data_IF_202718637248
#
_entry.id   IF_202718637248
#
_cell.length_a   1.000
_cell.length_b   1.000
_cell.length_c   1.000
_cell.angle_alpha   90.00
_cell.angle_beta   90.00
_cell.angle_gamma   90.00
#
_symmetry.space_group_name_H-M   'P 1'
#
loop_
_entity.id
_entity.type
_entity.pdbx_description
1 polymer ?
#
# COMPACT_ATOMS: atom_id res chain seq x y z
N UNK A 1 -13.56 -17.53 27.98
CA UNK A 1 -14.83 -18.36 27.72
C UNK A 1 -14.32 -19.38 26.62
N UNK A 2 -14.74 -20.79 26.72
CA UNK A 2 -13.82 -22.05 25.95
C UNK A 2 -15.33 -22.54 25.04
N UNK A 3 -14.86 -22.57 24.12
CA UNK A 3 -15.90 -23.75 23.42
C UNK A 3 -15.19 -24.83 22.15
N UNK A 4 -15.82 -26.25 22.23
CA UNK A 4 -14.85 -27.04 21.77
C UNK A 4 -16.33 -27.64 20.31
N UNK A 5 -15.65 -27.35 19.52
CA UNK A 5 -16.66 -27.82 18.02
C UNK A 5 -15.81 -28.57 17.18
N UNK A 6 -16.66 -29.23 16.20
CA UNK A 6 -15.98 -30.75 15.20
C UNK A 6 -16.11 -29.62 13.79
N UNK A 7 -14.72 -29.18 13.13
CA UNK A 7 -15.07 -28.86 12.24
C UNK A 7 -13.72 -29.62 11.13
N UNK A 8 -14.77 -30.35 9.92
CA UNK A 8 -14.26 -31.17 9.05
C UNK A 8 -13.58 -32.42 9.43
N UNK A 9 -14.69 -33.37 10.69
CA UNK A 9 -14.51 -34.25 11.62
C UNK A 9 -13.19 -33.94 12.51
N UNK A 10 -13.07 -32.67 12.42
CA UNK A 10 -11.79 -32.85 13.69
C UNK A 10 -12.07 -31.89 14.83
N UNK A 11 -12.15 -32.52 16.14
CA UNK A 11 -12.72 -31.60 17.37
C UNK A 11 -11.45 -30.35 17.87
N UNK A 12 -11.77 -29.56 17.53
CA UNK A 12 -11.31 -28.36 17.51
C UNK A 12 -11.33 -27.61 18.97
N UNK A 13 -10.77 -27.20 19.91
CA UNK A 13 -10.56 -26.60 21.24
C UNK A 13 -10.37 -25.12 21.23
N UNK A 14 -11.82 -24.27 21.05
CA UNK A 14 -10.94 -22.68 21.04
C UNK A 14 -10.96 -22.12 22.37
N UNK A 15 -10.12 -21.28 22.95
CA UNK A 15 -10.26 -20.46 24.36
C UNK A 15 -9.57 -18.97 23.85
N UNK A 16 -10.73 -18.61 24.10
CA UNK A 16 -11.13 -16.95 24.14
C UNK A 16 -10.67 -16.44 25.73
N UNK A 17 -9.75 -15.24 25.39
CA UNK A 17 -9.41 -14.87 27.16
C UNK A 17 -9.00 -13.48 27.02
N UNK A 18 -9.66 -12.92 27.85
CA UNK A 18 -9.76 -10.84 27.55
C UNK A 18 -8.26 -10.78 27.79
N UNK A 19 -7.71 -9.66 26.85
CA UNK A 19 -6.61 -9.37 26.75
C UNK A 19 -6.53 -7.82 27.73
N UNK A 20 -5.45 -7.87 28.18
CA UNK A 20 -5.34 -6.82 29.38
C UNK A 20 -4.20 -6.31 28.43
N UNK A 21 -3.85 -4.60 28.11
CA UNK A 21 -2.91 -4.02 27.88
C UNK A 21 -2.75 -2.60 29.36
N UNK A 22 -1.81 -2.85 29.86
CA UNK A 22 -1.59 -1.90 31.23
C UNK A 22 -2.77 -1.70 31.75
N UNK A 23 -3.06 -2.62 32.60
CA UNK A 23 -4.25 -2.92 33.50
C UNK A 23 -5.91 -2.66 32.30
N UNK A 24 -5.93 -2.01 30.93
CA UNK A 24 -7.21 -1.65 30.63
C UNK A 24 -7.54 -2.75 29.85
N UNK A 25 -8.78 -3.31 29.49
CA UNK A 25 -9.09 -4.21 28.42
C UNK A 25 -8.68 -3.96 27.23
N UNK A 26 -8.18 -4.32 26.23
CA UNK A 26 -7.48 -3.93 24.95
C UNK A 26 -7.72 -5.04 24.19
N UNK A 27 -8.85 -5.58 24.40
CA UNK A 27 -9.48 -6.84 23.25
C UNK A 27 -9.66 -8.39 24.04
N UNK A 28 -9.47 -9.08 22.78
CA UNK A 28 -9.54 -10.77 23.27
C UNK A 28 -8.08 -11.51 22.58
N UNK A 29 -7.99 -12.44 23.40
CA UNK A 29 -6.74 -13.66 22.62
C UNK A 29 -7.98 -15.02 22.54
N UNK A 30 -7.72 -15.21 21.18
CA UNK A 30 -7.84 -16.98 21.18
C UNK A 30 -7.03 -18.07 20.75
N UNK A 31 -7.15 -19.15 21.55
CA UNK A 31 -6.01 -20.34 21.09
C UNK A 31 -6.94 -21.39 20.91
N UNK A 32 -6.32 -21.70 19.36
CA UNK A 32 -6.66 -22.99 18.86
C UNK A 32 -5.37 -24.00 18.68
N UNK A 33 -5.33 -25.02 19.18
CA UNK A 33 -4.36 -25.88 19.32
C UNK A 33 -3.16 -25.17 19.68
N UNK A 34 -1.74 -24.81 18.45
CA UNK A 34 -0.74 -23.92 18.95
C UNK A 34 -0.74 -22.88 18.67
N UNK A 35 -1.58 -22.44 17.65
CA UNK A 35 -2.64 -20.98 17.27
C UNK A 35 -2.75 -20.28 18.00
N UNK A 36 -2.43 -18.88 18.39
CA UNK A 36 -2.98 -17.95 18.78
C UNK A 36 -3.07 -16.56 17.86
N UNK A 37 -4.34 -16.10 18.08
CA UNK A 37 -4.89 -15.07 17.94
C UNK A 37 -5.00 -14.01 18.48
N UNK A 38 -4.83 -12.84 17.85
CA UNK A 38 -5.32 -11.27 19.04
C UNK A 38 -6.34 -10.34 18.14
N UNK A 39 -7.64 -10.13 18.98
CA UNK A 39 -8.44 -9.41 18.11
C UNK A 39 -9.08 -7.93 19.27
N UNK A 40 -8.79 -6.94 18.22
CA UNK A 40 -9.32 -5.85 19.10
C UNK A 40 -10.97 -5.66 18.99
N UNK A 41 -11.81 -6.76 19.05
CA UNK A 41 -13.07 -6.56 19.02
C UNK A 41 -13.70 -6.55 20.67
N UNK A 42 -14.90 -5.90 20.63
CA UNK A 42 -15.57 -6.06 22.01
C UNK A 42 -16.17 -7.15 22.37
N UNK A 43 -16.91 -8.03 21.83
CA UNK A 43 -17.44 -9.02 21.48
C UNK A 43 -16.80 -10.30 21.96
N UNK A 44 -16.57 -11.29 22.96
CA UNK A 44 -15.97 -12.75 22.78
C UNK A 44 -16.48 -14.18 22.16
N UNK A 45 -17.21 -13.68 21.45
CA UNK A 45 -18.20 -14.54 20.49
C UNK A 45 -17.46 -14.16 18.68
N UNK A 46 -17.32 -12.47 18.51
CA UNK A 46 -16.93 -12.49 17.39
C UNK A 46 -15.41 -13.19 17.52
N UNK A 47 -14.79 -12.68 18.47
CA UNK A 47 -13.48 -12.93 18.76
C UNK A 47 -13.19 -14.54 18.36
N UNK A 48 -14.15 -15.32 18.81
CA UNK A 48 -14.08 -16.33 18.38
C UNK A 48 -14.34 -17.21 17.37
N UNK A 49 -15.31 -16.33 16.34
CA UNK A 49 -15.73 -16.55 15.05
C UNK A 49 -14.64 -16.26 14.13
N UNK A 50 -13.56 -15.15 14.27
CA UNK A 50 -12.58 -14.69 13.66
C UNK A 50 -11.41 -15.22 13.54
N UNK A 51 -11.34 -16.41 15.07
CA UNK A 51 -10.55 -17.44 15.30
C UNK A 51 -10.87 -18.64 14.47
N UNK A 52 -11.76 -18.76 14.58
CA UNK A 52 -11.81 -19.88 13.77
C UNK A 52 -11.45 -19.94 12.26
N UNK A 53 -12.33 -18.48 11.32
CA UNK A 53 -12.28 -18.10 10.06
C UNK A 53 -10.64 -18.74 9.73
N UNK A 54 -9.95 -17.68 11.12
CA UNK A 54 -8.72 -17.62 10.32
C UNK A 54 -7.88 -19.15 10.71
N UNK A 55 -8.68 -19.97 11.66
CA UNK A 55 -7.57 -21.37 11.57
C UNK A 55 -7.95 -21.89 10.18
N UNK A 56 -9.21 -21.94 9.84
CA UNK A 56 -9.64 -22.93 9.06
C UNK A 56 -8.66 -22.49 7.41
N UNK A 57 -8.55 -20.89 7.19
CA UNK A 57 -7.74 -20.22 6.39
C UNK A 57 -6.51 -21.08 6.34
N UNK A 58 -6.13 -20.97 7.16
CA UNK A 58 -4.03 -21.38 7.14
C UNK A 58 -4.51 -22.77 7.39
N UNK A 59 -5.27 -24.08 7.76
CA UNK A 59 -5.44 -25.40 7.67
C UNK A 59 -5.69 -25.57 5.83
N UNK A 60 -6.11 -24.54 5.56
CA UNK A 60 -6.66 -25.02 4.01
C UNK A 60 -5.62 -24.91 2.99
N UNK A 61 -4.67 -23.94 3.82
CA UNK A 61 -3.38 -24.29 3.12
C UNK A 61 -1.98 -25.37 3.11
N UNK A 62 -2.22 -25.42 4.73
CA UNK A 62 -1.14 -26.50 5.05
C UNK A 62 -1.12 -28.13 4.14
N UNK A 63 -2.40 -27.97 3.95
CA UNK A 63 -2.55 -29.38 2.60
C UNK A 63 -1.95 -29.46 1.81
N UNK A 64 -1.76 -28.02 0.94
CA UNK A 64 -1.36 -27.81 -0.24
C UNK A 64 0.39 -27.81 -0.71
N UNK A 65 0.94 -27.21 0.64
CA UNK A 65 2.82 -26.81 0.58
C UNK A 65 3.26 -27.63 1.46
N UNK A 66 3.81 -29.06 1.43
CA UNK A 66 5.02 -29.26 2.05
C UNK A 66 6.41 -28.81 1.63
N UNK A 67 6.90 -28.07 2.01
CA UNK A 67 8.23 -27.33 1.39
C UNK A 67 8.84 -27.16 2.46
N UNK A 68 9.95 -28.04 3.49
CA UNK A 68 11.32 -27.09 3.97
C UNK A 68 10.93 -26.18 4.79
N UNK A 69 11.69 -26.56 6.56
CA UNK A 69 11.71 -25.89 7.57
C UNK A 69 12.00 -24.48 7.12
N UNK A 70 11.32 -23.48 6.77
CA UNK A 70 11.25 -22.36 6.69
C UNK A 70 12.24 -21.19 7.91
N UNK A 71 12.97 -20.70 7.50
CA UNK A 71 13.76 -19.80 8.41
C UNK A 71 12.93 -18.39 8.39
N UNK A 72 12.57 -18.07 10.07
CA UNK A 72 12.19 -16.66 9.91
C UNK A 72 13.27 -15.72 9.23
N UNK A 73 12.40 -14.64 8.65
CA UNK A 73 13.12 -13.45 8.35
C UNK A 73 13.73 -13.02 9.44
N UNK A 74 14.84 -12.09 9.29
CA UNK A 74 14.89 -10.53 10.08
C UNK A 74 14.08 -9.86 10.00
N UNK A 75 13.94 -8.68 10.85
CA UNK A 75 13.40 -7.44 10.42
C UNK A 75 13.82 -6.74 9.37
N UNK A 76 15.49 -6.72 9.29
CA UNK A 76 16.24 -6.01 8.23
C UNK A 76 15.67 -6.78 6.45
N UNK A 77 15.71 -8.14 6.24
CA UNK A 77 15.21 -9.09 5.34
C UNK A 77 14.10 -8.55 5.12
N UNK A 78 12.97 -8.56 5.72
CA UNK A 78 11.82 -8.47 5.79
C UNK A 78 11.39 -6.90 5.42
N UNK A 79 11.92 -5.89 5.35
CA UNK A 79 12.49 -4.51 5.10
C UNK A 79 12.63 -4.54 3.81
N UNK A 80 13.45 -5.06 3.61
CA UNK A 80 14.19 -5.15 2.18
C UNK A 80 13.05 -5.56 1.34
N UNK A 81 12.64 -6.70 1.15
CA UNK A 81 11.93 -7.57 0.67
C UNK A 81 10.76 -6.80 0.28
N UNK A 82 10.16 -5.55 1.35
CA UNK A 82 8.72 -5.28 1.20
C UNK A 82 9.19 -3.86 0.33
N UNK A 83 10.33 -3.41 0.02
CA UNK A 83 11.05 -2.17 -0.62
C UNK A 83 11.29 -2.72 -1.45
N UNK A 84 11.51 -4.42 -1.97
CA UNK A 84 11.49 -4.59 -3.70
C UNK A 84 10.66 -4.85 -4.31
N UNK A 85 9.16 -5.10 -3.25
CA UNK A 85 7.93 -5.67 -3.58
C UNK A 85 7.33 -4.05 -3.74
N UNK A 86 7.70 -3.32 -3.40
CA UNK A 86 7.59 -1.61 -3.86
C UNK A 86 6.51 -0.58 -2.69
N UNK A 87 6.91 -1.31 -1.69
CA UNK A 87 5.84 -0.89 -0.80
C UNK A 87 6.83 0.55 -0.11
N UNK A 88 6.49 1.92 -0.36
CA UNK A 88 7.00 3.50 0.32
C UNK A 88 6.83 3.55 1.55
N UNK A 89 7.67 4.09 2.53
CA UNK A 89 7.44 4.14 3.42
C UNK A 89 8.00 3.23 4.41
N UNK A 90 8.11 1.92 3.97
CA UNK A 90 8.28 0.65 4.75
C UNK A 90 9.33 0.98 5.93
N UNK A 91 8.40 0.60 7.09
CA UNK A 91 9.31 0.14 8.44
C UNK A 91 8.90 -1.36 8.78
N UNK A 92 9.94 -1.80 9.42
CA UNK A 92 9.93 -3.21 10.20
C UNK A 92 10.81 -2.63 10.94
N UNK A 93 10.46 -2.58 12.03
CA UNK A 93 11.26 -2.65 13.62
C UNK A 93 10.83 -4.32 14.33
N UNK A 94 11.41 -4.44 15.33
CA UNK A 94 10.52 -4.57 16.86
C UNK A 94 9.55 -4.09 17.91
N UNK A 95 8.38 -4.48 18.18
CA UNK A 95 7.21 -3.77 18.94
C UNK A 95 8.48 -3.39 20.44
N UNK A 96 8.13 -1.74 20.72
CA UNK A 96 8.41 -1.52 21.40
C UNK A 96 7.67 -1.78 23.25
N UNK A 97 6.66 -2.29 23.19
CA UNK A 97 5.82 -3.26 23.56
C UNK A 97 6.05 -4.48 24.46
N UNK A 98 6.04 -5.28 22.97
CA UNK A 98 6.42 -6.57 22.81
C UNK A 98 7.42 -6.71 21.82
N UNK A 99 8.46 -7.06 22.88
CA UNK A 99 9.60 -7.36 21.47
C UNK A 99 9.99 -8.81 20.95
N UNK A 100 8.97 -9.68 21.21
CA UNK A 100 8.78 -10.58 20.25
C UNK A 100 8.07 -10.47 19.40
N UNK A 101 7.23 -10.03 18.88
CA UNK A 101 6.46 -9.33 18.07
C UNK A 101 7.28 -7.86 16.82
N UNK A 102 6.93 -7.96 15.34
CA UNK A 102 7.41 -6.76 14.59
C UNK A 102 6.14 -5.76 14.68
N UNK A 103 6.72 -4.78 14.50
CA UNK A 103 5.61 -3.44 13.97
C UNK A 103 6.27 -3.41 12.97
N UNK A 104 4.99 -3.24 11.75
CA UNK A 104 5.27 -3.17 10.43
C UNK A 104 4.31 -1.87 10.30
N UNK A 105 5.59 -0.30 9.49
CA UNK A 105 3.66 0.70 9.53
C UNK A 105 4.73 1.39 8.04
N UNK A 106 4.14 1.85 7.66
CA UNK A 106 3.81 2.68 6.88
C UNK A 106 3.29 3.70 7.20
N UNK A 107 3.70 5.21 6.73
CA UNK A 107 2.71 6.66 6.98
C UNK A 107 1.52 6.43 7.18
N UNK A 108 0.71 5.81 6.60
CA UNK A 108 -0.74 5.58 6.70
C UNK A 108 -1.28 4.46 7.38
N UNK A 109 -0.21 3.38 7.83
CA UNK A 109 -0.93 1.93 8.48
C UNK A 109 0.45 1.47 9.23
N UNK A 110 -0.21 0.92 10.19
CA UNK A 110 0.84 0.29 11.42
C UNK A 110 -0.14 -0.81 11.81
N UNK A 111 0.73 -2.33 12.12
CA UNK A 111 0.31 -3.43 12.18
C UNK A 111 1.09 -3.97 13.12
N UNK A 112 1.35 -5.17 14.08
CA UNK A 112 1.74 -6.16 14.90
C UNK A 112 1.67 -7.14 14.53
N UNK A 113 2.85 -7.60 14.08
CA UNK A 113 2.50 -9.12 13.55
C UNK A 113 3.88 -10.23 14.34
N UNK A 114 3.71 -11.80 14.43
CA UNK A 114 4.72 -12.43 14.79
C UNK A 114 5.93 -12.40 13.52
N UNK A 115 7.15 -12.94 14.02
CA UNK A 115 8.18 -13.40 13.03
C UNK A 115 7.57 -14.54 12.26
N UNK A 116 7.78 -13.87 10.55
CA UNK A 116 7.37 -15.18 9.71
C UNK A 116 8.46 -15.49 8.74
N UNK A 117 8.41 -16.08 8.12
CA UNK A 117 8.88 -16.80 6.92
C UNK A 117 8.88 -15.91 5.57
N UNK A 118 10.30 -15.82 5.17
CA UNK A 118 9.83 -15.36 3.33
C UNK A 118 8.48 -15.09 3.03
N UNK A 119 7.73 -16.59 3.02
CA UNK A 119 6.31 -16.59 1.92
C UNK A 119 5.45 -16.02 2.42
N UNK A 120 5.19 -16.47 3.97
CA UNK A 120 4.42 -15.85 4.26
C UNK A 120 4.28 -14.29 5.22
N UNK A 121 5.68 -13.66 4.69
CA UNK A 121 5.63 -12.54 4.58
C UNK A 121 5.76 -11.78 3.31
N UNK A 122 5.85 -12.30 2.21
CA UNK A 122 5.62 -11.94 0.66
C UNK A 122 4.31 -12.25 0.53
N UNK A 123 3.45 -12.85 1.32
CA UNK A 123 1.98 -12.58 0.81
C UNK A 123 1.32 -11.69 2.12
N UNK A 124 1.38 -11.09 3.12
CA UNK A 124 1.31 -10.46 4.02
C UNK A 124 1.46 -8.98 3.50
N UNK A 125 2.42 -8.66 2.74
CA UNK A 125 3.12 -7.86 2.28
C UNK A 125 2.55 -7.10 1.01
N UNK A 126 1.82 -7.97 0.25
CA UNK A 126 1.57 -7.85 -1.11
C UNK A 126 0.15 -7.08 -1.17
N UNK A 127 -0.70 -7.41 0.00
CA UNK A 127 -1.59 -6.38 0.49
C UNK A 127 -1.54 -5.14 0.79
N UNK A 128 -0.25 -4.63 1.02
CA UNK A 128 0.47 -3.22 1.05
C UNK A 128 0.87 -2.61 -0.35
N UNK A 129 1.51 -3.30 -1.00
CA UNK A 129 1.53 -2.83 -1.77
C UNK A 129 0.76 -1.61 -2.97
N UNK A 130 0.94 -0.64 -2.78
CA UNK A 130 -0.34 0.47 -3.86
C UNK A 130 0.74 0.04 -5.05
N UNK A 131 -0.26 -0.83 -5.62
CA UNK A 131 -0.26 -0.92 -6.99
C UNK A 131 -1.47 0.16 -8.09
N UNK A 132 -0.05 1.01 -7.99
CA UNK A 132 -0.91 2.51 -9.15
C UNK A 132 -1.70 1.77 -10.13
N UNK A 133 -3.05 2.58 -10.39
CA UNK A 133 -3.96 1.87 -11.20
C UNK A 133 -3.32 1.74 -12.72
N UNK A 134 -3.20 0.54 -13.02
CA UNK A 134 -2.80 0.34 -14.52
C UNK A 134 -3.73 0.31 -15.68
N UNK A 135 -3.93 1.35 -16.04
CA UNK A 135 -5.04 1.68 -17.65
C UNK A 135 -4.13 1.16 -18.45
N UNK A 136 -5.27 0.12 -19.30
CA UNK A 136 -4.75 -0.07 -20.92
C UNK A 136 -4.22 1.19 -21.87
N UNK A 137 -3.60 1.68 -22.22
CA UNK A 137 -3.21 2.50 -23.62
C UNK A 137 -3.71 2.33 -24.83
N UNK A 138 -4.00 1.02 -25.17
CA UNK A 138 -3.75 0.73 -26.20
C UNK A 138 -2.63 0.26 -26.81
N UNK A 139 -2.31 -0.66 -27.82
CA UNK A 139 -1.13 -1.17 -28.24
C UNK A 139 -0.29 -2.71 -27.31
N UNK A 140 -1.17 -3.07 -26.62
CA UNK A 140 -0.81 -3.63 -25.40
C UNK A 140 0.29 -3.39 -24.48
N UNK A 141 0.07 -1.92 -24.36
CA UNK A 141 0.60 -1.08 -23.07
C UNK A 141 -0.11 -0.69 -21.91
N UNK A 142 0.22 -1.48 -21.01
CA UNK A 142 -0.21 -0.61 -19.77
C UNK A 142 0.59 0.56 -19.05
N UNK A 143 0.19 1.66 -18.84
CA UNK A 143 0.57 2.58 -18.19
C UNK A 143 -0.03 2.97 -16.82
N UNK A 144 1.07 3.39 -15.81
CA UNK A 144 0.35 3.96 -14.71
C UNK A 144 -0.12 5.03 -14.81
N UNK A 145 -1.54 5.95 -14.89
CA UNK A 145 -2.05 6.90 -14.23
C UNK A 145 -1.81 7.43 -13.16
N UNK A 146 -0.97 8.69 -12.65
CA UNK A 146 -1.49 9.18 -11.15
C UNK A 146 -3.00 9.22 -11.04
N UNK A 147 -3.33 9.02 -10.06
CA UNK A 147 -4.59 9.65 -9.25
C UNK A 147 -4.41 11.15 -9.81
N UNK A 148 -5.58 11.37 -10.88
CA UNK A 148 -5.83 12.44 -11.01
C UNK A 148 -5.69 14.09 -9.95
N UNK A 149 -4.89 14.07 -9.90
CA UNK A 149 -4.72 14.73 -8.76
C UNK A 149 -3.18 16.25 -9.88
N UNK A 150 -4.15 16.82 -10.71
CA UNK A 150 -3.78 17.84 -11.05
C UNK A 150 -2.80 18.69 -10.55
N UNK A 151 -3.33 19.08 -9.32
CA UNK A 151 -2.17 20.38 -8.33
C UNK A 151 -0.85 19.15 -8.14
N UNK A 152 -0.70 18.10 -8.28
CA UNK A 152 0.06 17.15 -7.65
C UNK A 152 0.95 17.07 -8.93
N UNK A 153 0.28 17.44 -10.50
CA UNK A 153 1.42 17.27 -11.99
C UNK A 153 1.60 18.60 -11.49
N UNK A 154 0.94 20.20 -11.20
CA UNK A 154 1.53 20.46 -11.72
C UNK A 154 2.52 21.43 -10.58
N UNK A 155 2.22 20.72 -9.31
CA UNK A 155 3.32 21.05 -7.88
C UNK A 155 4.56 20.35 -8.29
N UNK A 156 4.48 19.26 -9.37
CA UNK A 156 5.94 18.09 -9.39
C UNK A 156 6.49 19.46 -10.94
N UNK A 157 5.48 19.82 -11.86
CA UNK A 157 6.12 20.31 -12.75
C UNK A 157 6.94 21.77 -12.29
N UNK A 158 6.09 22.31 -11.20
CA UNK A 158 7.31 23.49 -10.31
C UNK A 158 8.41 22.75 -10.02
N UNK A 159 8.54 22.03 -9.59
CA UNK A 159 9.56 21.53 -8.63
C UNK A 159 10.51 21.12 -9.04
N UNK A 160 10.51 20.17 -10.78
CA UNK A 160 11.33 19.92 -11.78
C UNK A 160 12.02 20.56 -13.03
N UNK A 161 11.16 21.44 -13.02
CA UNK A 161 11.49 22.42 -14.34
C UNK A 161 11.76 23.68 -13.75
N UNK A 162 12.28 24.53 -14.94
CA UNK A 162 12.96 26.13 -14.52
C UNK A 162 11.87 27.18 -15.16
N UNK A 163 11.50 28.05 -14.43
CA UNK A 163 10.31 28.76 -15.35
C UNK A 163 10.51 29.15 -16.93
N UNK A 164 11.99 28.73 -16.84
CA UNK A 164 12.10 28.90 -18.65
C UNK A 164 12.16 27.85 -19.16
N UNK A 165 12.15 26.46 -18.80
CA UNK A 165 12.03 25.45 -19.84
C UNK A 165 10.59 25.33 -19.58
N UNK A 166 9.37 25.36 -18.96
CA UNK A 166 8.14 25.73 -18.92
C UNK A 166 7.64 26.63 -19.57
N UNK A 167 8.14 28.12 -20.05
CA UNK A 167 8.12 28.84 -20.97
C UNK A 167 8.03 28.47 -22.47
N UNK A 168 9.56 27.69 -22.53
CA UNK A 168 9.36 26.92 -24.00
C UNK A 168 8.52 26.32 -24.42
N UNK A 169 8.69 25.11 -23.49
CA UNK A 169 7.12 24.27 -23.38
C UNK A 169 5.82 24.88 -24.38
N UNK A 170 5.69 25.94 -22.83
CA UNK A 170 4.22 26.50 -23.52
C UNK A 170 4.48 27.52 -25.11
N UNK A 171 5.67 27.67 -25.31
CA UNK A 171 5.60 28.65 -27.04
C UNK A 171 5.51 27.67 -27.96
N UNK A 172 6.07 26.23 -27.18
CA UNK A 172 5.48 25.27 -28.66
C UNK A 172 4.32 24.29 -28.57
N UNK A 173 4.01 24.44 -27.55
CA UNK A 173 2.33 24.26 -27.50
C UNK A 173 1.17 25.17 -27.96
N UNK A 174 1.90 26.27 -27.51
CA UNK A 174 0.83 27.71 -28.23
C UNK A 174 -0.12 27.98 -29.08
N UNK A 175 -0.65 27.68 -29.62
CA UNK A 175 -1.08 28.07 -31.06
C UNK A 175 -0.45 26.73 -32.38
N UNK A 176 -0.08 25.20 -31.99
CA UNK A 176 0.49 24.54 -33.13
C UNK A 176 -0.03 23.46 -32.97
N UNK A 177 -0.70 23.32 -32.01
CA UNK A 177 -1.13 21.85 -31.59
C UNK A 177 -2.56 21.39 -32.39
N UNK A 178 -2.89 21.66 -33.41
CA UNK A 178 -3.95 21.30 -34.19
C UNK A 178 -4.23 19.65 -34.36
N UNK A 179 -4.73 18.58 -33.76
CA UNK A 179 -4.58 17.36 -33.94
C UNK A 179 -5.97 17.21 -34.83
N UNK A 180 -5.70 16.19 -35.55
CA UNK A 180 -6.97 15.71 -36.55
C UNK A 180 -7.56 14.62 -35.14
N UNK A 181 -7.76 14.72 -33.66
CA UNK A 181 -9.07 14.38 -32.89
C UNK A 181 -9.30 15.88 -31.96
N UNK A 182 -10.35 16.60 -32.12
CA UNK A 182 -10.50 17.11 -31.38
C UNK A 182 -10.76 17.51 -29.85
N UNK A 183 -10.26 15.99 -29.26
CA UNK A 183 -10.79 15.70 -27.92
C UNK A 183 -8.93 15.90 -27.28
N UNK A 184 -8.49 15.45 -28.05
CA UNK A 184 -6.64 15.84 -27.25
C UNK A 184 -6.32 16.86 -28.58
N UNK A 185 -7.19 18.14 -29.34
CA UNK A 185 -6.39 19.80 -29.50
C UNK A 185 -7.22 20.12 -28.00
N UNK A 186 -8.33 19.90 -27.50
CA UNK A 186 -8.93 20.22 -26.41
C UNK A 186 -8.05 20.05 -25.03
N UNK A 187 -7.65 18.88 -24.83
CA UNK A 187 -6.65 18.19 -23.49
C UNK A 187 -5.41 19.32 -23.57
N UNK A 188 -5.01 19.38 -24.91
CA UNK A 188 -3.21 20.27 -24.89
C UNK A 188 -3.45 21.45 -24.39
N UNK A 189 -4.95 22.46 -25.35
CA UNK A 189 -5.29 23.80 -24.86
C UNK A 189 -4.99 24.00 -23.82
N UNK A 190 -5.85 23.08 -22.62
CA UNK A 190 -5.94 23.22 -21.64
C UNK A 190 -4.99 23.06 -20.94
N UNK A 191 -3.86 21.98 -21.03
CA UNK A 191 -2.85 22.01 -20.83
C UNK A 191 -1.89 23.65 -20.87
N UNK A 192 -2.13 23.63 -22.05
CA UNK A 192 -1.51 24.66 -22.61
C UNK A 192 -1.39 25.93 -21.41
N UNK A 193 -3.17 26.08 -21.32
CA UNK A 193 -3.46 27.35 -20.29
C UNK A 193 -3.03 27.15 -18.22
N UNK A 194 -3.05 26.06 -18.74
CA UNK A 194 -2.37 25.78 -17.34
C UNK A 194 -0.84 25.83 -16.46
N UNK A 195 -0.47 25.80 -17.70
CA UNK A 195 1.13 26.33 -17.80
C UNK A 195 1.08 27.52 -18.06
N UNK A 196 0.70 28.52 -18.51
CA UNK A 196 0.84 30.21 -19.11
C UNK A 196 0.16 31.00 -17.88
N UNK A 197 -1.06 30.17 -16.83
CA UNK A 197 -1.64 30.66 -15.52
C UNK A 197 -0.50 30.65 -14.88
N UNK A 198 0.59 29.48 -14.61
CA UNK A 198 1.74 29.04 -13.74
C UNK A 198 2.96 30.38 -13.84
N UNK A 199 2.99 30.54 -15.20
CA UNK A 199 3.85 31.69 -15.49
C UNK A 199 3.54 33.07 -15.11
N UNK A 200 2.27 33.36 -15.31
CA UNK A 200 1.57 34.79 -14.86
C UNK A 200 1.94 35.55 -16.20
N UNK A 201 2.48 36.62 -15.90
CA UNK A 201 2.79 38.20 -16.16
C UNK A 201 4.58 37.38 -17.14
N UNK A 202 5.26 36.72 -16.51
CA UNK A 202 6.71 35.92 -16.57
C UNK A 202 6.52 35.36 -17.93
N UNK A 203 5.76 35.31 -18.78
CA UNK A 203 5.85 34.41 -19.93
C UNK A 203 6.46 35.07 -21.20
N UNK A 204 5.94 36.30 -21.30
CA UNK A 204 7.00 37.23 -22.47
C UNK A 204 8.21 37.09 -22.38
N UNK A 205 8.66 37.79 -20.65
CA UNK A 205 9.88 37.86 -20.84
C UNK A 205 10.63 36.76 -20.78
N UNK A 206 10.25 35.52 -20.08
CA UNK A 206 10.77 34.42 -20.13
C UNK A 206 10.95 33.82 -21.64
N UNK A 207 10.04 33.85 -22.57
CA UNK A 207 10.40 33.69 -23.73
C UNK A 207 11.57 34.54 -24.39
N UNK A 208 11.48 36.10 -24.11
CA UNK A 208 12.42 36.44 -24.82
C UNK A 208 14.04 36.43 -24.18
N UNK A 209 14.24 35.76 -23.09
CA UNK A 209 15.13 35.04 -22.58
C UNK A 209 15.87 34.22 -22.99
N UNK A 210 15.36 33.71 -23.28
CA UNK A 210 15.26 32.14 -24.00
C UNK A 210 15.74 32.23 -25.69
N UNK A 211 14.87 33.36 -26.28
CA UNK A 211 15.21 33.38 -28.00
C UNK A 211 14.37 32.73 -28.56
N UNK A 212 12.56 32.86 -27.98
CA UNK A 212 11.69 32.04 -28.51
C UNK A 212 10.24 33.89 -28.85
#
# INVERSE_FOLDING_TARGET
>A
MQKTMTIDGRKITVRVRRRYSRGNPNGWTAKIDKATYYFHVLDPQEAMDKAVAKYLAATCRDSAQETAPSRTLTTLEAANIGREMGVRGLIVCRDSVDRRLWRVATDERVEAHEPMDEAAWRQFIAGWVERPQRYDAGDGRKVTVPENDEQGLFGAIREQLSPQAVAAIVAHLHGIVRTNDKKVTGEVAWFTEQLLQMLGNQYDVLCEEIGL
#
